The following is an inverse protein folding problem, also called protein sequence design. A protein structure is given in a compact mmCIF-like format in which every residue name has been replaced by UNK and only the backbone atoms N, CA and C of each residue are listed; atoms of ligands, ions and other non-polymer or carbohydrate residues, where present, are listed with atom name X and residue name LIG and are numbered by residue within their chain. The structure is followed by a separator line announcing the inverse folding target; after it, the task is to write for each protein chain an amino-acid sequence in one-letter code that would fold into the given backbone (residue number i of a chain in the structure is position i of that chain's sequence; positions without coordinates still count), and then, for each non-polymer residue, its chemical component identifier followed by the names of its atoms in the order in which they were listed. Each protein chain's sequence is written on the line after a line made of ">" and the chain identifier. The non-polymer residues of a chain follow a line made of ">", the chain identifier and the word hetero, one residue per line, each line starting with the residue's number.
data_IF_652205967849
#
_entry.id   IF_652205967849
#
_cell.length_a   1.000
_cell.length_b   1.000
_cell.length_c   1.000
_cell.angle_alpha   90.00
_cell.angle_beta   90.00
_cell.angle_gamma   90.00
#
_symmetry.space_group_name_H-M   'P 1'
#
loop_
_entity.id
_entity.type
_entity.pdbx_description
1 polymer ?
#
# COMPACT_ATOMS: atom_id res chain seq x y z
N UNK A 1 -14.07 12.32 -5.07
CA UNK A 1 -14.87 11.58 -4.05
C UNK A 1 -13.81 10.34 -3.42
N UNK A 2 -13.60 9.46 -3.26
CA UNK A 2 -12.67 8.67 -2.65
C UNK A 2 -11.44 9.49 -2.06
N UNK A 3 -11.07 9.90 -2.97
CA UNK A 3 -9.49 11.06 -2.87
C UNK A 3 -9.50 12.23 -1.85
N UNK A 4 -10.80 12.38 -2.01
CA UNK A 4 -10.51 13.63 -0.92
C UNK A 4 -11.21 13.11 0.32
N UNK A 5 -12.21 12.03 0.00
CA UNK A 5 -12.39 11.73 1.96
C UNK A 5 -11.56 10.89 2.34
N UNK A 6 -10.62 10.39 1.61
CA UNK A 6 -9.37 9.63 2.69
C UNK A 6 -8.41 10.46 2.49
N UNK A 7 -8.20 11.55 1.84
CA UNK A 7 -6.92 12.23 2.05
C UNK A 7 -5.94 11.40 1.49
N UNK A 8 -5.63 10.74 0.27
CA UNK A 8 -4.97 9.44 0.14
C UNK A 8 -3.29 9.92 0.20
N UNK A 9 -3.20 11.30 -0.39
CA UNK A 9 -1.70 11.89 -0.66
C UNK A 9 -1.27 12.54 0.07
N UNK A 10 -1.90 12.85 1.40
CA UNK A 10 -1.56 13.94 3.02
C UNK A 10 -0.07 13.08 3.50
N UNK A 11 0.39 11.81 3.42
CA UNK A 11 1.07 10.96 3.80
C UNK A 11 2.34 11.15 2.61
N UNK A 12 2.16 11.90 1.83
CA UNK A 12 2.86 11.72 0.17
C UNK A 12 3.43 9.96 -0.04
N UNK A 13 2.69 8.92 0.59
CA UNK A 13 2.51 7.35 0.35
C UNK A 13 1.55 6.55 0.80
N UNK A 14 1.25 5.61 0.47
CA UNK A 14 0.23 4.79 0.60
C UNK A 14 0.75 2.93 0.21
N UNK A 15 0.29 2.46 0.83
CA UNK A 15 0.26 1.09 0.68
C UNK A 15 -0.59 0.27 -0.16
N UNK A 16 0.05 -0.77 -1.13
CA UNK A 16 -0.49 -1.53 -2.10
C UNK A 16 -0.88 -2.86 -1.80
N UNK A 17 -1.92 -3.27 -1.22
CA UNK A 17 -1.49 -4.84 -1.41
C UNK A 17 -2.64 -5.44 -1.98
N UNK A 18 -2.24 -6.64 -2.92
CA UNK A 18 -2.54 -7.47 -4.42
C UNK A 18 -4.52 -8.06 -3.09
N UNK A 19 -5.06 -7.96 -4.46
CA UNK A 19 -6.41 -8.09 -4.52
C UNK A 19 -6.45 -9.71 -4.68
N UNK A 20 -7.74 -10.54 -4.37
CA UNK A 20 -7.51 -11.55 -5.08
C UNK A 20 -7.37 -12.09 -6.49
N UNK A 21 -6.82 -13.48 -6.64
CA UNK A 21 -5.69 -14.00 -7.67
C UNK A 21 -7.29 -13.84 -9.07
N UNK A 22 -8.25 -13.86 -8.40
CA UNK A 22 -9.97 -13.99 -9.48
C UNK A 22 -10.25 -12.41 -9.86
N UNK A 23 -10.15 -11.95 -9.26
CA UNK A 23 -10.62 -10.42 -9.48
C UNK A 23 -9.23 -9.18 -9.70
N UNK A 24 -8.30 -9.52 -9.24
CA UNK A 24 -6.69 -8.78 -9.60
C UNK A 24 -7.22 -7.63 -8.11
N UNK A 25 -6.47 -6.53 -8.78
CA UNK A 25 -5.89 -5.45 -7.91
C UNK A 25 -5.64 -5.52 -6.65
N UNK A 26 -5.63 -3.77 -6.41
CA UNK A 26 -4.99 -3.35 -5.61
C UNK A 26 -5.58 -3.31 -4.28
N UNK A 27 -5.73 -2.96 -3.35
CA UNK A 27 -6.47 -2.33 -2.26
C UNK A 27 -5.31 -1.18 -2.15
N UNK A 28 -5.57 0.00 -1.58
CA UNK A 28 -5.08 1.25 -1.58
C UNK A 28 -5.47 2.09 -0.14
N UNK A 29 -4.23 2.41 0.68
CA UNK A 29 -4.81 3.28 1.75
C UNK A 29 -3.60 3.65 2.11
N UNK A 30 -3.63 4.58 3.56
CA UNK A 30 -2.23 5.28 3.92
C UNK A 30 -1.87 4.67 5.23
N UNK A 31 -0.68 5.41 5.92
CA UNK A 31 -0.48 4.80 7.38
C UNK A 31 -1.56 5.56 8.51
N UNK A 32 -2.03 6.31 8.29
CA UNK A 32 -2.90 7.11 9.14
C UNK A 32 -4.56 6.31 9.52
N UNK A 33 -4.20 5.67 7.97
CA UNK A 33 -5.51 5.05 8.10
C UNK A 33 -4.93 3.35 8.26
N UNK A 34 -4.27 3.01 7.92
CA UNK A 34 -3.72 1.61 8.15
C UNK A 34 -3.17 1.22 9.53
N UNK A 35 -2.09 1.78 9.99
CA UNK A 35 -1.77 1.47 11.36
C UNK A 35 -2.68 1.65 12.62
N UNK A 36 -3.88 2.48 12.68
CA UNK A 36 -4.65 2.46 14.14
C UNK A 36 -5.93 1.58 13.55
N UNK A 37 -6.15 0.73 12.13
CA UNK A 37 -7.13 -0.13 12.06
C UNK A 37 -6.95 -1.86 12.78
N UNK A 38 -7.76 -2.39 12.39
CA UNK A 38 -7.69 -3.55 13.14
C UNK A 38 -6.66 -4.80 11.92
N UNK A 39 -5.95 -3.94 10.81
CA UNK A 39 -5.22 -4.20 10.40
C UNK A 39 -4.13 -4.11 10.55
N UNK A 40 -3.71 -3.05 11.58
CA UNK A 40 -2.46 -2.33 12.28
C UNK A 40 -1.38 -3.01 12.27
N UNK A 41 -1.91 -4.34 12.58
CA UNK A 41 -0.50 -5.32 13.34
C UNK A 41 0.34 -6.07 11.85
N UNK A 42 -0.12 -5.29 10.53
CA UNK A 42 0.44 -5.88 9.48
C UNK A 42 2.01 -5.31 9.25
N UNK A 43 1.58 -3.53 10.01
CA UNK A 43 2.96 -2.55 9.91
C UNK A 43 4.13 -3.31 10.78
N UNK A 44 3.40 -3.64 12.28
CA UNK A 44 4.21 -3.94 13.48
C UNK A 44 5.13 -5.16 13.26
N UNK A 45 4.03 -6.30 12.36
CA UNK A 45 4.89 -7.77 12.36
C UNK A 45 6.18 -7.10 10.87
N UNK A 46 5.72 -6.30 10.32
CA UNK A 46 6.58 -5.78 9.09
C UNK A 46 7.42 -4.50 9.03
N UNK A 47 8.25 -4.64 10.15
CA UNK A 47 8.97 -3.14 10.11
C UNK A 47 9.61 -2.66 9.21
N UNK A 48 9.96 -3.05 7.66
CA UNK A 48 9.97 -2.88 6.42
C UNK A 48 9.17 -2.10 5.81
N UNK A 49 7.94 -2.36 6.09
CA UNK A 49 6.67 -1.65 5.45
C UNK A 49 6.17 -0.29 6.64
N UNK A 50 6.49 -0.46 8.02
CA UNK A 50 6.07 0.63 8.62
C UNK A 50 7.42 1.84 9.08
N UNK A 51 8.37 1.63 8.95
CA UNK A 51 9.94 2.37 8.49
C UNK A 51 10.09 3.01 7.06
N UNK A 52 9.32 2.05 5.98
CA UNK A 52 9.46 2.60 4.67
C UNK A 52 11.07 2.46 4.52
N UNK A 53 11.55 1.18 4.65
CA UNK A 53 13.10 0.95 5.01
C UNK A 53 13.31 0.07 3.04
N UNK A 54 12.09 -0.34 3.13
CA UNK A 54 11.73 -1.37 1.45
C UNK A 54 11.57 -0.66 0.11
N UNK A 55 12.05 -1.37 -0.42
CA UNK A 55 12.17 -0.38 -1.90
C UNK A 55 10.37 0.20 -2.33
N UNK A 56 10.40 0.86 -2.92
CA UNK A 56 9.22 1.77 -3.20
C UNK A 56 8.80 0.44 -4.25
N UNK A 57 7.63 0.06 -4.23
CA UNK A 57 6.64 -0.73 -4.90
C UNK A 57 7.31 -2.43 -4.87
N UNK A 58 8.64 -2.33 -3.72
CA UNK A 58 8.99 -3.89 -3.45
C UNK A 58 7.75 -4.35 -2.49
N UNK A 59 7.46 -5.93 -3.31
CA UNK A 59 6.94 -6.44 -2.54
C UNK A 59 6.98 -7.70 -1.40
N UNK A 60 6.54 -7.10 -0.03
CA UNK A 60 7.02 -7.91 0.83
C UNK A 60 5.75 -9.13 0.94
N UNK A 61 5.54 -10.31 1.24
CA UNK A 61 4.93 -11.24 1.39
C UNK A 61 4.66 -11.72 3.26
N UNK A 62 3.09 -11.34 2.92
CA UNK A 62 2.73 -11.42 4.89
C UNK A 62 1.28 -12.62 4.70
N UNK A 63 1.22 -13.15 5.42
CA UNK A 63 -0.09 -14.10 5.65
C UNK A 63 -0.67 -14.64 4.75
N UNK A 64 -0.01 -14.99 3.39
CA UNK A 64 -0.54 -15.23 2.32
C UNK A 64 -0.79 -14.49 1.09
N UNK A 65 -1.03 -12.97 1.90
CA UNK A 65 -0.99 -11.70 0.51
C UNK A 65 0.53 -11.27 0.34
N UNK A 66 0.82 -10.27 -0.61
CA UNK A 66 1.62 -9.25 -0.50
C UNK A 66 1.36 -8.04 -0.64
N UNK A 67 2.27 -7.22 0.10
CA UNK A 67 1.91 -5.66 0.36
C UNK A 67 3.40 -4.52 -0.08
N UNK A 68 3.05 -3.62 -0.31
CA UNK A 68 4.39 -2.61 -0.86
C UNK A 68 3.79 -1.31 -0.21
N UNK A 69 4.62 -0.54 -0.39
CA UNK A 69 4.57 1.04 -0.15
C UNK A 69 4.90 1.64 -1.61
N UNK A 70 4.17 2.79 -1.85
CA UNK A 70 4.52 3.16 -3.62
C UNK A 70 4.30 5.05 -2.99
N UNK A 71 5.20 5.87 -3.50
CA UNK A 71 4.79 7.38 -3.72
C UNK A 71 3.30 7.48 -4.54
N UNK A 72 2.93 8.26 -3.72
CA UNK A 72 1.32 9.27 -5.01
C UNK A 72 1.71 10.48 -4.63
N UNK A 73 0.86 11.21 -6.05
CA UNK A 73 1.65 12.59 -6.36
C UNK A 73 0.39 12.98 -5.15
N UNK A 74 0.74 14.74 -5.14
CA UNK A 74 -0.89 15.57 -4.61
C UNK A 74 -1.88 15.32 -5.62
N UNK A 75 -1.63 14.90 -6.79
CA UNK A 75 -2.88 14.76 -7.66
C UNK A 75 -3.70 13.76 -7.61
N UNK A 76 -2.95 12.62 -6.86
CA UNK A 76 -3.52 11.59 -6.63
C UNK A 76 -2.89 9.90 -7.23
N UNK A 77 -2.16 10.00 -8.04
CA UNK A 77 -1.21 9.65 -9.24
C UNK A 77 -0.37 8.42 -8.53
N UNK A 78 -0.47 7.21 -8.66
CA UNK A 78 0.67 6.40 -8.40
C UNK A 78 1.35 5.64 -9.76
N UNK A 79 2.45 5.32 -9.70
CA UNK A 79 3.36 4.74 -10.85
C UNK A 79 3.37 3.22 -10.73
N UNK A 80 2.50 2.25 -11.16
CA UNK A 80 2.42 0.99 -10.88
C UNK A 80 3.57 0.23 -12.22
N UNK A 81 4.53 -0.07 -11.98
CA UNK A 81 5.78 -0.91 -12.93
C UNK A 81 5.03 -2.29 -13.33
N UNK A 82 5.58 -2.79 -14.86
CA UNK A 82 5.21 -4.05 -15.05
C UNK A 82 5.65 -5.23 -14.40
N UNK A 83 6.84 -4.90 -13.43
CA UNK A 83 6.73 -5.99 -12.08
C UNK A 83 5.55 -6.46 -10.92
N UNK A 84 5.26 -5.19 -10.78
CA UNK A 84 4.24 -4.84 -9.89
C UNK A 84 2.85 -5.66 -10.51
N UNK A 85 2.35 -5.75 -11.63
CA UNK A 85 1.31 -5.68 -12.55
C UNK A 85 1.67 -7.71 -12.80
N UNK A 86 2.67 -8.39 -12.79
CA UNK A 86 2.90 -8.92 -12.99
C UNK A 86 2.68 -10.41 -11.77
N UNK A 87 2.57 -10.44 -10.91
CA UNK A 87 2.67 -10.53 -9.55
C UNK A 87 0.82 -11.50 -8.84
#
# INVERSE_FOLDING_TARGET
>A
QAMEEYHIADEGKVYLFTGSKITGGFCVTRKGLLHPSKLGHILDDTPPLLDYSAGSGEFIKYKGRSYCWVEISQEGQILLTKKMMDF
#
